data_IF_854711550012
#
_entry.id   IF_854711550012
#
_cell.length_a   1.000
_cell.length_b   1.000
_cell.length_c   1.000
_cell.angle_alpha   90.00
_cell.angle_beta   90.00
_cell.angle_gamma   90.00
#
_symmetry.space_group_name_H-M   'P 1'
#
loop_
_entity.id
_entity.type
_entity.pdbx_description
1 polymer ?
#
# COMPACT_ATOMS: atom_id res chain seq x y z
N UNK A 1 -18.16 -57.71 -1.26
CA UNK A 1 -16.54 -57.60 -1.72
C UNK A 1 -16.03 -57.95 -0.12
N UNK A 2 -15.14 -59.43 -0.57
CA UNK A 2 -14.23 -60.02 0.55
C UNK A 2 -13.21 -59.01 1.30
N UNK A 3 -12.86 -58.23 0.92
CA UNK A 3 -11.68 -57.68 1.37
C UNK A 3 -11.32 -56.41 2.10
N UNK A 4 -12.90 -56.17 2.74
CA UNK A 4 -12.74 -55.12 4.08
C UNK A 4 -13.19 -56.14 5.46
N UNK A 5 -12.08 -57.06 5.44
CA UNK A 5 -12.57 -57.63 6.76
C UNK A 5 -12.22 -57.39 7.76
N UNK A 6 -12.47 -57.08 8.71
CA UNK A 6 -12.11 -56.17 10.46
C UNK A 6 -11.07 -56.29 10.65
N UNK A 7 -10.03 -57.42 10.20
CA UNK A 7 -8.16 -57.39 10.84
C UNK A 7 -7.93 -56.60 10.66
N UNK A 8 -7.99 -55.71 9.38
CA UNK A 8 -6.93 -54.56 9.27
C UNK A 8 -7.54 -53.10 9.28
N UNK A 9 -9.00 -53.08 10.36
CA UNK A 9 -9.09 -51.65 9.99
C UNK A 9 -8.67 -50.86 11.73
N UNK A 10 -7.56 -51.48 12.52
CA UNK A 10 -7.00 -50.53 13.12
C UNK A 10 -5.25 -50.39 12.53
N UNK A 11 -5.02 -51.20 11.90
CA UNK A 11 -3.66 -50.28 10.98
C UNK A 11 -4.03 -49.57 10.27
N UNK A 12 -5.24 -49.42 9.14
CA UNK A 12 -5.77 -48.62 8.62
C UNK A 12 -6.07 -47.11 9.33
N UNK A 13 -6.73 -47.41 10.18
CA UNK A 13 -7.13 -45.98 10.88
C UNK A 13 -6.07 -45.86 11.42
N UNK A 14 -4.96 -46.07 12.14
CA UNK A 14 -3.83 -45.70 12.50
C UNK A 14 -2.74 -44.81 11.28
N UNK A 15 -2.55 -45.35 10.45
CA UNK A 15 -1.83 -45.26 9.16
C UNK A 15 -2.94 -43.55 8.57
N UNK A 16 -4.06 -43.66 9.07
CA UNK A 16 -4.77 -42.63 8.31
C UNK A 16 -4.64 -41.23 8.82
N UNK A 17 -4.69 -41.55 10.74
CA UNK A 17 -4.45 -40.65 11.11
C UNK A 17 -2.86 -40.21 11.42
N UNK A 18 -1.71 -40.56 11.41
CA UNK A 18 -0.68 -40.03 11.16
C UNK A 18 -0.19 -39.56 9.72
N UNK A 19 -1.27 -40.07 8.74
CA UNK A 19 -0.80 -39.59 7.25
C UNK A 19 -1.45 -37.85 7.21
N UNK A 20 -2.81 -37.67 7.87
CA UNK A 20 -3.24 -36.61 8.49
C UNK A 20 -2.66 -35.76 8.89
N UNK A 21 -2.32 -36.41 9.75
CA UNK A 21 -0.93 -34.88 10.77
C UNK A 21 -0.05 -34.57 10.15
N UNK A 22 0.47 -35.54 9.45
CA UNK A 22 1.62 -35.32 8.41
C UNK A 22 1.39 -34.09 7.27
N UNK A 23 0.05 -34.70 6.99
CA UNK A 23 -0.17 -33.11 5.84
C UNK A 23 -0.80 -31.90 6.35
N UNK A 24 -1.34 -31.72 7.79
CA UNK A 24 -1.90 -30.69 8.20
C UNK A 24 -0.51 -29.90 8.52
N UNK A 25 0.83 -30.74 9.39
CA UNK A 25 1.96 -30.48 9.38
C UNK A 25 2.35 -29.27 8.05
N UNK A 26 2.27 -30.74 6.97
CA UNK A 26 2.81 -30.19 5.90
C UNK A 26 2.39 -28.98 4.86
N UNK A 27 0.92 -29.00 5.00
CA UNK A 27 0.33 -27.87 4.56
C UNK A 27 0.61 -26.48 5.48
N UNK A 28 0.79 -26.27 7.02
CA UNK A 28 0.39 -25.35 7.73
C UNK A 28 1.77 -24.72 7.48
N UNK A 29 3.19 -25.69 7.37
CA UNK A 29 3.73 -25.21 7.81
C UNK A 29 4.92 -24.68 6.57
N UNK A 30 4.77 -25.11 5.47
CA UNK A 30 5.35 -25.30 4.17
C UNK A 30 4.30 -24.87 2.56
N UNK A 31 2.95 -25.61 2.64
CA UNK A 31 2.51 -24.38 1.53
C UNK A 31 1.82 -24.16 1.55
N UNK A 32 0.81 -23.31 3.08
CA UNK A 32 0.10 -22.54 2.86
C UNK A 32 1.11 -20.93 3.11
N UNK A 33 2.01 -21.27 3.99
CA UNK A 33 2.87 -19.41 4.08
C UNK A 33 3.48 -19.49 2.70
N UNK A 34 3.51 -20.52 1.76
CA UNK A 34 4.63 -19.94 0.45
C UNK A 34 3.45 -19.10 -0.37
N UNK A 35 2.15 -19.58 -0.13
CA UNK A 35 1.10 -19.17 -1.27
C UNK A 35 0.79 -17.48 -0.48
N UNK A 36 0.86 -17.19 0.59
CA UNK A 36 0.71 -15.86 1.31
C UNK A 36 1.84 -15.17 0.99
N UNK A 37 3.10 -15.88 1.65
CA UNK A 37 4.18 -14.76 0.96
C UNK A 37 4.27 -14.30 -0.60
N UNK A 38 3.63 -15.35 -1.73
CA UNK A 38 3.63 -14.39 -2.93
C UNK A 38 2.85 -13.29 -3.03
N UNK A 39 1.22 -13.30 -2.53
CA UNK A 39 0.63 -12.28 -2.61
C UNK A 39 0.90 -11.37 -1.95
N UNK A 40 1.72 -11.46 -0.84
CA UNK A 40 1.88 -10.34 -0.25
C UNK A 40 2.87 -9.63 -1.22
N UNK A 41 4.03 -10.20 -1.26
CA UNK A 41 5.02 -9.78 -2.56
C UNK A 41 4.22 -8.73 -3.68
N UNK A 42 3.33 -9.26 -4.26
CA UNK A 42 2.52 -8.69 -5.17
C UNK A 42 2.07 -7.69 -4.59
N UNK A 43 1.29 -7.76 -3.49
CA UNK A 43 0.16 -6.72 -3.13
C UNK A 43 1.30 -5.56 -3.05
N UNK A 44 2.84 -5.51 -2.27
CA UNK A 44 3.72 -4.65 -1.98
C UNK A 44 4.04 -4.24 -3.54
N UNK A 45 4.41 -4.63 -4.10
CA UNK A 45 4.98 -4.63 -5.49
C UNK A 45 4.17 -3.48 -6.02
N UNK A 46 2.48 -4.16 -6.14
CA UNK A 46 1.25 -2.82 -6.52
C UNK A 46 1.41 -1.58 -5.49
N UNK A 47 1.48 -1.73 -4.48
CA UNK A 47 0.92 -0.83 -3.63
C UNK A 47 1.95 0.22 -3.03
N UNK A 48 3.09 -0.25 -2.93
CA UNK A 48 3.95 0.50 -2.47
C UNK A 48 5.06 2.02 -3.62
N UNK A 49 4.88 1.75 -4.59
CA UNK A 49 5.60 2.70 -6.02
C UNK A 49 3.77 3.75 -6.26
N UNK A 50 3.01 2.79 -5.99
CA UNK A 50 1.12 4.01 -6.26
C UNK A 50 1.50 4.72 -4.63
N UNK A 51 1.32 4.37 -3.58
CA UNK A 51 1.47 5.30 -2.32
C UNK A 51 2.07 6.53 -2.21
N UNK A 52 2.92 6.94 -2.92
CA UNK A 52 3.82 7.97 -3.72
C UNK A 52 2.98 9.32 -4.19
N UNK A 53 1.82 8.64 -4.74
CA UNK A 53 1.10 9.10 -4.98
C UNK A 53 -0.39 9.84 -4.75
N UNK A 54 -0.43 9.43 -3.66
CA UNK A 54 -1.89 9.23 -2.59
C UNK A 54 -1.53 10.98 -2.28
N UNK A 55 -3.10 11.68 -2.27
CA UNK A 55 -3.27 13.08 -1.75
C UNK A 55 -3.31 13.04 -0.46
N UNK A 56 -2.59 13.18 0.66
CA UNK A 56 -3.27 13.81 1.95
C UNK A 56 -3.55 15.01 2.32
N UNK A 57 -4.21 14.63 3.29
CA UNK A 57 -4.82 16.17 3.87
C UNK A 57 -3.21 16.72 4.91
N UNK A 58 -2.73 18.01 4.90
CA UNK A 58 -2.02 18.43 5.55
C UNK A 58 -2.06 19.20 6.77
N UNK A 59 -2.99 19.89 6.30
CA UNK A 59 -3.39 20.95 7.15
C UNK A 59 -4.75 20.96 6.96
N UNK A 60 -5.84 21.14 7.56
CA UNK A 60 -7.47 21.02 7.53
C UNK A 60 -7.59 21.79 8.59
N UNK A 61 -9.10 22.93 8.43
CA UNK A 61 -9.42 23.77 9.19
C UNK A 61 -11.08 23.30 8.75
N UNK A 62 -11.65 23.10 9.66
CA UNK A 62 -13.32 22.56 9.83
C UNK A 62 -14.22 24.08 10.69
N UNK A 63 -15.15 24.51 10.20
CA UNK A 63 -16.21 25.78 11.00
C UNK A 63 -17.55 25.23 10.60
N UNK A 64 -18.11 24.48 11.00
CA UNK A 64 -19.21 23.71 11.34
C UNK A 64 -20.56 24.88 11.32
N UNK A 65 -19.87 25.82 12.63
CA UNK A 65 -20.60 26.91 12.81
C UNK A 65 -20.94 28.34 11.57
N UNK A 66 -19.54 28.31 10.59
CA UNK A 66 -19.68 28.97 9.58
C UNK A 66 -20.60 28.63 8.60
N UNK A 67 -21.62 27.82 8.38
CA UNK A 67 -22.48 27.26 7.74
C UNK A 67 -21.37 25.96 7.20
N UNK A 68 -20.89 25.28 7.98
CA UNK A 68 -20.08 23.62 7.50
C UNK A 68 -18.49 24.23 6.59
N UNK A 69 -18.21 25.34 6.72
CA UNK A 69 -16.93 25.72 5.72
C UNK A 69 -15.94 24.94 6.17
N UNK A 70 -15.20 23.99 5.17
CA UNK A 70 -13.78 23.03 5.19
C UNK A 70 -12.69 23.79 4.39
N UNK A 71 -11.80 24.02 5.32
CA UNK A 71 -10.27 24.54 4.39
C UNK A 71 -9.30 23.68 4.46
N UNK A 72 -9.05 22.91 3.36
CA UNK A 72 -7.54 22.37 3.81
C UNK A 72 -6.62 22.53 2.62
N UNK A 73 -5.64 22.06 2.88
CA UNK A 73 -4.22 22.33 2.33
C UNK A 73 -3.82 21.03 2.17
N UNK A 74 -3.94 20.55 0.73
CA UNK A 74 -3.30 18.98 0.65
C UNK A 74 -1.83 18.95 0.49
N UNK A 75 -1.36 17.99 0.16
CA UNK A 75 -0.13 17.43 -0.70
C UNK A 75 -0.23 18.34 -1.93
N UNK A 76 -1.23 18.08 -2.86
CA UNK A 76 -1.31 18.67 -4.28
C UNK A 76 -1.18 20.08 -3.99
N UNK A 77 -2.25 20.74 -3.06
CA UNK A 77 -2.22 22.31 -2.59
C UNK A 77 -0.66 22.83 -2.45
N UNK A 78 0.08 21.81 -1.54
CA UNK A 78 1.31 22.48 -1.22
C UNK A 78 2.21 22.54 -2.21
N UNK A 79 2.55 21.76 -3.05
CA UNK A 79 3.26 21.65 -4.20
C UNK A 79 2.67 23.01 -5.09
N UNK A 80 1.38 23.78 -5.44
CA UNK A 80 1.07 23.80 -6.18
C UNK A 80 1.42 25.83 -5.11
N UNK A 81 1.32 25.81 -4.13
CA UNK A 81 1.71 26.93 -3.91
C UNK A 81 3.13 27.11 -4.04
N UNK A 82 3.98 26.21 -3.80
CA UNK A 82 5.28 26.05 -3.43
C UNK A 82 6.11 26.70 -5.40
N UNK A 83 5.55 25.71 -6.10
CA UNK A 83 5.92 26.00 -7.49
C UNK A 83 4.99 27.67 -8.03
N UNK A 84 3.82 27.92 -7.71
CA UNK A 84 3.18 29.28 -7.79
C UNK A 84 4.73 30.50 -7.29
N UNK A 85 4.89 30.28 -5.89
CA UNK A 85 5.86 30.74 -5.09
C UNK A 85 7.34 31.04 -5.74
N UNK A 86 7.76 29.91 -6.30
CA UNK A 86 8.71 29.70 -7.16
C UNK A 86 8.49 30.52 -8.23
N UNK A 87 7.72 30.28 -9.48
CA UNK A 87 7.35 31.03 -10.07
C UNK A 87 7.18 33.08 -10.01
N UNK A 88 6.76 33.12 -8.93
CA UNK A 88 7.01 34.69 -8.45
C UNK A 88 7.49 34.98 -7.92
N UNK A 89 8.66 34.44 -7.31
CA UNK A 89 10.54 34.72 -7.30
C UNK A 89 11.41 34.93 -8.06
N UNK A 90 11.24 33.80 -9.33
CA UNK A 90 12.16 34.05 -10.83
C UNK A 90 11.67 34.90 -11.92
N UNK A 91 10.31 35.29 -10.94
CA UNK A 91 9.77 36.93 -11.93
C UNK A 91 9.79 37.97 -11.71
N UNK A 92 10.47 37.94 -10.39
CA UNK A 92 10.79 38.69 -9.69
C UNK A 92 12.67 39.28 -9.79
N UNK A 93 13.43 38.38 -9.65
CA UNK A 93 14.75 37.68 -9.93
C UNK A 93 14.90 38.35 -11.26
N UNK A 94 13.97 38.18 -12.15
CA UNK A 94 14.34 38.25 -13.37
C UNK A 94 14.34 39.74 -14.24
N UNK A 95 13.84 40.37 -13.01
CA UNK A 95 13.84 42.08 -13.76
C UNK A 95 15.08 42.77 -13.63
N UNK A 96 15.51 42.87 -14.15
CA UNK A 96 17.05 44.23 -14.68
C UNK A 96 16.40 45.16 -14.30
N UNK A 97 15.78 45.48 -13.32
CA UNK A 97 15.27 47.41 -13.15
C UNK A 97 15.08 47.91 -14.44
N UNK A 98 13.68 47.24 -15.23
CA UNK A 98 13.30 47.57 -16.29
C UNK A 98 14.12 47.67 -17.26
N UNK A 99 15.36 47.53 -18.04
CA UNK A 99 16.29 47.77 -18.14
C UNK A 99 16.19 45.93 -19.73
N UNK A 100 16.59 46.36 -20.50
CA UNK A 100 15.94 45.62 -22.03
C UNK A 100 17.02 44.47 -22.02
N UNK A 101 17.85 45.05 -21.66
CA UNK A 101 19.83 44.41 -21.35
C UNK A 101 19.86 42.42 -20.19
N UNK A 102 19.90 41.67 -20.78
CA UNK A 102 20.37 40.44 -19.69
C UNK A 102 21.10 41.62 -18.93
N UNK A 103 21.11 41.03 -17.76
CA UNK A 103 21.61 40.90 -16.42
C UNK A 103 22.85 40.01 -16.67
N UNK A 104 24.22 40.46 -16.22
CA UNK A 104 25.60 39.84 -16.23
C UNK A 104 25.79 39.43 -15.45
#
# INVERSE_FOLDING_TARGET
MPQLVPFFFINQITFAFAIIAGLIYVFSKYILPRFVRLFTTRVFISKFPLDQFEIRNLVSLDAPVLGNLSISLTNIGLYLTIAGVLVFTISLLSNNNNRVVSNA
#
